data_IF_372564821185
#
_entry.id   IF_372564821185
#
_cell.length_a   1.000
_cell.length_b   1.000
_cell.length_c   1.000
_cell.angle_alpha   90.00
_cell.angle_beta   90.00
_cell.angle_gamma   90.00
#
_symmetry.space_group_name_H-M   'P 1'
#
loop_
_entity.id
_entity.type
_entity.pdbx_description
1 polymer ?
#
# COMPACT_ATOMS: atom_id res chain seq x y z
N UNK A 1 -23.30 -28.98 7.86
CA UNK A 1 -22.46 -28.47 6.66
C UNK A 1 -21.19 -28.43 7.58
N UNK A 2 -19.97 -29.49 6.78
CA UNK A 2 -18.49 -29.47 6.40
C UNK A 2 -17.69 -28.16 6.88
N UNK A 3 -16.79 -28.15 7.65
CA UNK A 3 -16.30 -27.40 7.51
C UNK A 3 -15.26 -26.70 6.65
N UNK A 4 -14.79 -27.87 5.53
CA UNK A 4 -14.07 -26.95 4.42
C UNK A 4 -14.95 -26.97 3.40
N UNK A 5 -16.56 -26.97 3.70
CA UNK A 5 -17.54 -26.34 2.30
C UNK A 5 -18.13 -24.85 2.86
N UNK A 6 -17.91 -24.41 4.79
CA UNK A 6 -18.58 -23.53 5.35
C UNK A 6 -17.22 -22.41 5.05
N UNK A 7 -15.74 -22.64 4.63
CA UNK A 7 -14.31 -22.30 4.54
C UNK A 7 -14.62 -21.43 2.88
N UNK A 8 -14.72 -22.41 2.25
CA UNK A 8 -15.21 -21.97 0.57
C UNK A 8 -15.98 -20.99 0.70
N UNK A 9 -17.42 -21.20 0.86
CA UNK A 9 -18.77 -20.32 1.19
C UNK A 9 -17.91 -19.18 1.32
N UNK A 10 -17.56 -19.01 3.02
CA UNK A 10 -16.78 -17.83 3.17
C UNK A 10 -15.79 -16.82 2.15
N UNK A 11 -15.08 -17.81 1.36
CA UNK A 11 -14.18 -17.08 0.96
C UNK A 11 -14.67 -16.48 -0.87
N UNK A 12 -15.72 -17.02 -1.06
CA UNK A 12 -16.48 -16.62 -2.07
C UNK A 12 -17.31 -16.03 -1.66
N UNK A 13 -17.61 -15.52 -0.85
CA UNK A 13 -18.96 -14.27 -0.04
C UNK A 13 -17.74 -13.64 0.26
N UNK A 14 -16.34 -13.46 0.59
CA UNK A 14 -15.28 -12.06 0.22
C UNK A 14 -14.97 -11.70 -0.91
N UNK A 15 -14.72 -12.78 -1.29
CA UNK A 15 -14.60 -12.17 -3.30
C UNK A 15 -15.70 -11.35 -3.46
N UNK A 16 -17.02 -11.83 -3.40
CA UNK A 16 -18.18 -10.88 -4.00
C UNK A 16 -18.16 -10.12 -3.47
N UNK A 17 -17.99 -9.83 -2.25
CA UNK A 17 -18.80 -8.59 -1.12
C UNK A 17 -17.68 -7.66 -0.51
N UNK A 18 -16.18 -7.87 -1.32
CA UNK A 18 -15.13 -7.86 -0.47
C UNK A 18 -14.73 -7.34 0.90
N UNK A 19 -15.25 -7.96 1.75
CA UNK A 19 -15.56 -7.90 3.36
C UNK A 19 -16.76 -9.01 3.82
N UNK A 20 -16.10 -9.18 4.93
CA UNK A 20 -16.97 -10.31 5.72
C UNK A 20 -17.05 -9.89 7.06
N UNK A 21 -18.51 -10.18 7.27
CA UNK A 21 -18.62 -9.96 9.27
C UNK A 21 -19.10 -11.37 10.22
N UNK A 22 -18.05 -11.98 11.18
CA UNK A 22 -18.21 -12.61 11.68
C UNK A 22 -19.42 -13.09 12.25
N UNK A 23 -20.32 -11.95 12.35
CA UNK A 23 -21.92 -11.84 12.88
C UNK A 23 -22.39 -12.31 11.75
N UNK A 24 -22.52 -11.71 11.02
CA UNK A 24 -23.07 -12.01 9.35
C UNK A 24 -23.34 -13.39 8.86
N UNK A 25 -21.71 -13.96 8.88
CA UNK A 25 -21.99 -15.18 8.96
C UNK A 25 -22.15 -16.37 9.65
N UNK A 26 -22.14 -16.15 10.96
CA UNK A 26 -23.00 -16.74 11.57
C UNK A 26 -24.26 -17.37 12.18
N UNK A 27 -24.82 -16.23 11.65
CA UNK A 27 -26.21 -16.41 10.94
C UNK A 27 -26.35 -16.77 9.82
N UNK A 28 -26.01 -17.13 8.83
CA UNK A 28 -25.91 -17.16 7.41
C UNK A 28 -25.86 -19.03 7.21
N UNK A 29 -24.66 -19.35 8.14
CA UNK A 29 -23.93 -20.78 8.42
C UNK A 29 -25.07 -21.23 9.65
N UNK A 30 -25.77 -20.60 10.32
CA UNK A 30 -26.47 -21.37 11.36
C UNK A 30 -25.78 -21.90 12.61
N UNK A 31 -24.22 -21.09 12.27
CA UNK A 31 -23.21 -21.58 13.79
C UNK A 31 -22.52 -20.26 14.46
N UNK A 32 -21.91 -20.68 15.65
CA UNK A 32 -21.47 -19.77 16.98
C UNK A 32 -20.33 -19.03 15.96
N UNK A 33 -20.67 -17.60 16.47
CA UNK A 33 -19.52 -16.71 16.02
C UNK A 33 -18.14 -17.73 16.07
N UNK A 34 -17.67 -18.28 17.58
CA UNK A 34 -16.67 -18.71 18.07
C UNK A 34 -16.35 -19.53 17.04
N UNK A 35 -17.13 -20.56 16.30
CA UNK A 35 -16.87 -21.33 15.10
C UNK A 35 -16.38 -20.25 13.86
N UNK A 36 -17.10 -19.54 13.48
CA UNK A 36 -16.71 -18.77 12.44
C UNK A 36 -15.11 -17.82 13.19
N UNK A 37 -15.21 -17.37 14.05
CA UNK A 37 -13.50 -17.28 14.61
C UNK A 37 -12.73 -18.15 14.36
N UNK A 38 -12.96 -18.99 13.96
CA UNK A 38 -11.94 -19.96 14.07
C UNK A 38 -11.25 -20.53 12.52
N UNK A 39 -12.31 -20.46 11.86
CA UNK A 39 -12.53 -20.74 10.37
C UNK A 39 -12.00 -19.76 9.80
N UNK A 40 -12.24 -18.12 10.27
CA UNK A 40 -11.47 -17.15 9.45
C UNK A 40 -9.92 -17.31 9.70
N UNK A 41 -9.22 -17.87 11.68
CA UNK A 41 -7.98 -17.99 11.94
C UNK A 41 -7.32 -19.11 10.87
N UNK A 42 -8.18 -19.90 10.82
CA UNK A 42 -7.59 -21.25 10.00
C UNK A 42 -7.19 -20.73 8.57
N UNK A 43 -7.94 -19.99 7.84
CA UNK A 43 -8.16 -19.46 6.77
C UNK A 43 -6.98 -18.18 6.42
N UNK A 44 -6.99 -17.51 7.59
CA UNK A 44 -5.78 -15.90 7.79
C UNK A 44 -4.70 -16.85 7.95
N UNK A 45 -4.20 -17.62 8.74
CA UNK A 45 -3.23 -18.72 8.57
C UNK A 45 -2.78 -19.58 7.29
N UNK A 46 -3.50 -19.72 6.52
CA UNK A 46 -3.38 -20.11 5.10
C UNK A 46 -3.02 -18.99 3.71
N UNK A 47 -3.20 -18.21 4.76
CA UNK A 47 -3.08 -16.60 3.88
C UNK A 47 -4.05 -16.37 2.96
N UNK A 48 -5.09 -16.83 2.73
CA UNK A 48 -6.38 -17.13 1.97
C UNK A 48 -7.32 -15.22 2.11
N UNK A 49 -7.26 -15.03 3.33
CA UNK A 49 -7.83 -13.68 3.83
C UNK A 49 -6.76 -13.05 4.94
N UNK A 50 -7.16 -11.89 5.24
CA UNK A 50 -6.86 -11.13 6.54
C UNK A 50 -8.16 -10.49 7.54
N UNK A 51 -7.39 -11.07 8.72
CA UNK A 51 -8.90 -10.84 9.90
C UNK A 51 -8.37 -9.30 10.36
N UNK A 52 -9.64 -8.82 10.39
CA UNK A 52 -10.15 -7.67 10.64
C UNK A 52 -10.91 -7.63 11.78
N UNK A 53 -11.02 -6.20 12.88
CA UNK A 53 -12.17 -6.39 13.84
C UNK A 53 -13.42 -6.36 13.17
N UNK A 54 -13.90 -7.38 14.03
CA UNK A 54 -15.28 -8.10 13.66
C UNK A 54 -15.38 -8.89 12.29
N UNK A 55 -14.68 -9.49 11.61
CA UNK A 55 -14.60 -9.90 10.41
C UNK A 55 -13.32 -10.24 10.05
N UNK A 56 -13.10 -10.56 8.37
CA UNK A 56 -11.99 -10.41 7.28
C UNK A 56 -12.43 -9.55 6.21
N UNK A 57 -11.02 -9.48 5.34
CA UNK A 57 -10.99 -8.64 4.26
C UNK A 57 -10.19 -9.58 3.35
N UNK A 58 -10.07 -9.58 2.09
CA UNK A 58 -8.70 -9.89 0.95
C UNK A 58 -7.75 -9.85 1.33
N UNK A 59 -6.43 -10.89 1.89
CA UNK A 59 -5.94 -10.76 1.61
C UNK A 59 -4.90 -9.84 0.97
N UNK A 60 -4.12 -9.18 1.43
CA UNK A 60 -2.96 -8.17 0.11
C UNK A 60 -2.19 -9.07 -0.18
N UNK A 61 -1.39 -8.81 -1.56
CA UNK A 61 -0.17 -9.38 -1.88
C UNK A 61 1.17 -9.46 -0.86
N UNK A 62 1.11 -9.06 0.54
CA UNK A 62 1.83 -8.56 1.28
C UNK A 62 3.07 -9.63 1.59
N UNK A 63 2.53 -10.97 1.29
CA UNK A 63 2.93 -12.18 1.25
C UNK A 63 4.10 -12.84 0.83
N UNK A 64 3.44 -12.60 -0.69
CA UNK A 64 4.56 -12.27 -2.03
C UNK A 64 6.03 -11.57 -2.37
N UNK A 65 6.99 -12.18 -2.52
CA UNK A 65 8.51 -11.70 -2.40
C UNK A 65 8.03 -10.10 -3.43
N UNK A 66 9.23 -9.58 -3.49
CA UNK A 66 9.36 -7.93 -4.24
C UNK A 66 9.03 -8.65 -5.87
N UNK A 67 9.93 -9.76 -5.99
CA UNK A 67 9.79 -10.26 -7.26
C UNK A 67 8.48 -10.64 -8.21
N UNK A 68 7.91 -11.15 -7.30
CA UNK A 68 6.32 -11.88 -7.78
C UNK A 68 5.61 -10.79 -7.32
N UNK A 69 5.68 -9.47 -6.45
CA UNK A 69 4.61 -8.70 -6.84
C UNK A 69 5.09 -7.85 -7.90
N UNK A 70 6.21 -7.86 -8.38
CA UNK A 70 6.95 -6.51 -9.59
C UNK A 70 5.86 -7.19 -10.48
N UNK A 71 5.61 -8.59 -10.97
CA UNK A 71 5.18 -8.73 -12.24
C UNK A 71 3.57 -9.01 -12.39
N UNK A 72 2.72 -8.63 -10.79
CA UNK A 72 1.72 -8.59 -10.56
C UNK A 72 1.13 -7.43 -11.38
N UNK A 73 -0.17 -7.53 -12.18
CA UNK A 73 -0.70 -5.94 -12.38
C UNK A 73 0.09 -5.21 -13.32
N UNK A 74 1.55 -5.25 -13.69
CA UNK A 74 2.64 -4.50 -13.95
C UNK A 74 1.88 -3.33 -15.12
N UNK A 75 1.13 -3.61 -16.30
CA UNK A 75 0.57 -2.76 -16.60
C UNK A 75 -0.30 -1.33 -15.94
N UNK A 76 -1.22 -1.81 -15.16
CA UNK A 76 -1.92 -0.91 -14.17
C UNK A 76 -0.74 -0.31 -13.41
N UNK A 77 0.06 -0.56 -12.97
CA UNK A 77 1.23 -0.08 -11.90
C UNK A 77 1.61 1.01 -12.47
N UNK A 78 2.46 0.89 -14.00
CA UNK A 78 2.96 1.25 -14.92
C UNK A 78 1.79 2.85 -15.21
N UNK A 79 0.48 2.87 -15.14
CA UNK A 79 -0.27 3.78 -15.80
C UNK A 79 -0.48 4.61 -14.74
N UNK A 80 -0.57 3.88 -13.26
CA UNK A 80 -0.72 4.55 -11.57
C UNK A 80 0.62 5.45 -11.34
N UNK A 81 1.77 5.28 -11.91
CA UNK A 81 2.91 5.25 -11.69
C UNK A 81 2.95 6.75 -12.88
N UNK A 82 2.97 6.42 -13.97
CA UNK A 82 3.44 7.55 -14.84
C UNK A 82 2.48 8.90 -14.34
N UNK A 83 0.98 8.87 -13.93
CA UNK A 83 0.23 9.90 -13.31
C UNK A 83 0.86 10.29 -12.00
N UNK A 84 1.17 9.49 -11.45
CA UNK A 84 1.90 9.88 -10.27
C UNK A 84 3.31 11.31 -10.44
N UNK A 85 4.11 10.47 -10.86
CA UNK A 85 5.25 11.32 -11.61
C UNK A 85 4.88 12.79 -12.44
N UNK A 86 3.39 12.72 -12.92
CA UNK A 86 3.21 14.02 -13.34
C UNK A 86 2.49 15.28 -12.17
N UNK A 87 2.92 14.65 -10.71
CA UNK A 87 2.82 15.26 -9.66
C UNK A 87 3.53 16.04 -8.74
N UNK A 88 4.83 15.81 -9.51
CA UNK A 88 6.44 15.93 -9.17
C UNK A 88 6.60 17.53 -10.04
N UNK A 89 6.92 18.59 -9.32
CA UNK A 89 7.34 19.65 -9.96
C UNK A 89 8.85 20.27 -9.19
N UNK A 90 9.68 20.68 -10.48
CA UNK A 90 11.01 21.21 -10.21
C UNK A 90 11.28 21.92 -8.81
N UNK A 91 12.29 21.57 -7.92
CA UNK A 91 12.96 22.27 -7.11
C UNK A 91 12.37 21.88 -5.80
N UNK A 92 11.06 20.62 -6.16
CA UNK A 92 10.81 19.69 -4.75
C UNK A 92 12.04 18.96 -4.24
N UNK A 93 11.70 18.63 -2.86
CA UNK A 93 12.12 17.87 -2.02
C UNK A 93 11.11 16.58 -2.10
N UNK A 94 11.44 15.28 -2.71
CA UNK A 94 10.34 14.52 -2.63
C UNK A 94 10.78 12.74 -2.18
N UNK A 95 9.93 12.41 -1.39
CA UNK A 95 10.37 11.07 -0.79
C UNK A 95 10.13 10.15 -1.51
N UNK A 96 10.25 9.17 -2.12
CA UNK A 96 9.87 8.23 -2.93
C UNK A 96 10.00 6.48 -2.20
N UNK A 97 9.08 6.24 -1.51
CA UNK A 97 9.00 4.94 -0.70
C UNK A 97 9.26 3.74 -2.04
N UNK A 98 9.94 2.87 -0.85
CA UNK A 98 9.87 1.47 -2.16
C UNK A 98 9.06 0.64 -1.89
N UNK A 99 8.93 0.09 -3.10
CA UNK A 99 7.58 -0.58 -3.90
C UNK A 99 7.86 -1.01 -5.14
N UNK A 100 6.59 -2.20 -5.74
CA UNK A 100 7.33 -2.00 -6.95
C UNK A 100 6.48 -1.05 -7.93
N UNK A 101 5.17 -0.52 -6.97
CA UNK A 101 4.19 0.30 -8.25
C UNK A 101 5.33 1.74 -7.87
N UNK A 102 6.26 2.13 -6.95
CA UNK A 102 7.29 3.57 -6.54
C UNK A 102 8.50 3.42 -7.47
N UNK A 103 8.86 2.08 -7.96
CA UNK A 103 9.65 1.50 -8.91
C UNK A 103 9.58 1.86 -10.45
N UNK A 104 8.20 1.66 -10.42
CA UNK A 104 7.60 2.25 -12.08
C UNK A 104 7.65 3.95 -12.18
N UNK A 105 7.30 4.32 -10.89
CA UNK A 105 7.28 5.91 -10.97
C UNK A 105 8.74 6.74 -11.34
N UNK A 106 9.67 5.99 -11.06
CA UNK A 106 10.88 6.76 -11.14
C UNK A 106 11.71 6.56 -12.99
N UNK A 107 10.69 5.79 -13.51
CA UNK A 107 11.14 5.27 -15.22
C UNK A 107 10.10 6.67 -15.76
N UNK A 108 9.22 7.33 -15.10
CA UNK A 108 8.28 8.99 -16.24
C UNK A 108 8.88 9.82 -15.95
N UNK A 109 9.95 9.93 -15.01
CA UNK A 109 10.25 11.04 -15.08
C UNK A 109 11.50 11.87 -15.72
N UNK A 110 10.64 13.11 -16.52
CA UNK A 110 11.57 13.24 -17.37
C UNK A 110 13.11 14.01 -17.10
N UNK A 111 14.10 13.75 -18.21
CA UNK A 111 15.45 14.06 -18.04
C UNK A 111 16.06 15.26 -17.56
N UNK A 112 15.12 16.04 -17.71
CA UNK A 112 15.66 17.36 -17.20
C UNK A 112 14.85 17.87 -15.83
N UNK A 113 14.50 17.07 -15.35
CA UNK A 113 13.47 17.23 -13.29
C UNK A 113 14.55 17.80 -12.95
N UNK A 114 14.41 18.75 -11.93
CA UNK A 114 15.70 19.04 -10.95
C UNK A 114 14.82 18.92 -9.98
N UNK A 115 15.14 18.10 -8.88
CA UNK A 115 14.71 17.47 -7.37
C UNK A 115 15.59 17.23 -6.98
N UNK A 116 15.14 16.99 -5.48
CA UNK A 116 15.91 16.00 -4.30
C UNK A 116 15.14 15.15 -4.43
N UNK A 117 15.27 13.72 -4.36
CA UNK A 117 14.71 12.74 -4.04
C UNK A 117 15.11 12.39 -2.65
N UNK A 118 14.51 11.79 -2.14
CA UNK A 118 14.64 10.82 -0.23
C UNK A 118 14.18 9.44 -0.59
N UNK A 119 14.97 8.38 -0.27
CA UNK A 119 14.67 7.23 -0.31
C UNK A 119 15.08 6.34 0.45
N UNK A 120 14.74 5.41 1.04
CA UNK A 120 15.24 4.23 1.94
C UNK A 120 15.31 2.70 1.33
N UNK A 121 14.77 3.05 -0.04
CA UNK A 121 15.23 1.69 -1.08
C UNK A 121 16.08 1.74 -1.71
N UNK A 122 17.34 0.74 -1.92
CA UNK A 122 18.25 0.69 -2.58
C UNK A 122 17.91 1.10 -4.37
N UNK A 123 17.03 -0.14 -4.55
CA UNK A 123 16.32 -0.07 -5.83
C UNK A 123 15.81 0.88 -6.43
N UNK A 124 15.02 2.55 -6.05
CA UNK A 124 14.73 3.46 -6.25
C UNK A 124 16.29 3.99 -6.30
N UNK A 125 17.40 4.25 -5.49
CA UNK A 125 18.51 5.13 -5.89
C UNK A 125 19.23 4.25 -6.84
N UNK A 126 19.32 3.06 -6.79
CA UNK A 126 19.82 2.41 -8.36
C UNK A 126 19.57 2.80 -9.38
N UNK A 127 18.17 2.86 -9.72
CA UNK A 127 17.39 3.57 -10.69
C UNK A 127 17.78 4.81 -11.35
N UNK A 128 17.94 5.52 -10.42
CA UNK A 128 18.36 7.15 -10.14
C UNK A 128 19.57 7.42 -10.49
N UNK A 129 20.69 6.66 -10.55
CA UNK A 129 22.24 6.66 -10.82
C UNK A 129 22.08 7.51 -11.51
N UNK A 130 21.62 7.15 -12.78
CA UNK A 130 22.08 7.97 -14.19
C UNK A 130 21.09 8.99 -14.36
N UNK A 131 20.31 9.33 -13.80
CA UNK A 131 19.22 10.72 -14.11
C UNK A 131 20.16 11.83 -14.03
N UNK A 132 20.67 12.35 -14.92
CA UNK A 132 21.13 13.65 -15.21
C UNK A 132 20.85 14.65 -14.07
N UNK A 133 19.78 14.87 -13.80
CA UNK A 133 19.50 16.34 -12.66
C UNK A 133 19.01 16.13 -11.63
N UNK A 134 18.83 14.84 -10.93
CA UNK A 134 18.15 14.38 -9.19
C UNK A 134 19.44 13.93 -8.97
N UNK A 135 18.96 14.94 -7.48
CA UNK A 135 19.81 14.22 -6.72
C UNK A 135 19.28 13.51 -5.78
N UNK A 136 19.98 12.44 -5.37
CA UNK A 136 19.41 11.37 -4.16
C UNK A 136 20.71 11.27 -2.88
N UNK A 137 19.16 11.30 -2.30
CA UNK A 137 19.44 11.07 -0.63
C UNK A 137 18.83 9.74 -0.23
N UNK A 138 19.98 8.48 -0.38
CA UNK A 138 19.47 7.09 0.54
C UNK A 138 19.27 7.40 1.99
N UNK A 139 18.44 7.13 2.69
CA UNK A 139 18.52 6.97 3.83
C UNK A 139 19.29 5.20 4.31
N UNK A 140 20.29 5.24 5.45
CA UNK A 140 20.32 4.11 6.08
C UNK A 140 19.84 3.46 6.64
N UNK A 141 20.50 2.14 7.05
CA UNK A 141 19.52 1.52 8.05
C UNK A 141 19.85 -0.04 8.01
N UNK A 142 19.04 -1.28 8.64
CA UNK A 142 18.99 -2.42 8.67
C UNK A 142 18.41 -2.78 7.25
N UNK A 143 18.96 -3.50 6.50
CA UNK A 143 18.03 -4.06 5.12
C UNK A 143 16.98 -5.09 5.69
N UNK A 144 15.69 -4.64 5.02
CA UNK A 144 14.93 -5.58 5.13
C UNK A 144 14.40 -6.22 3.91
N UNK A 145 15.00 -7.47 3.47
CA UNK A 145 15.57 -8.18 2.34
C UNK A 145 14.12 -8.45 1.64
N UNK A 146 12.91 -8.53 2.16
CA UNK A 146 11.64 -8.93 1.59
C UNK A 146 10.77 -7.80 0.93
N UNK A 147 11.23 -6.68 1.02
CA UNK A 147 10.63 -5.21 0.39
C UNK A 147 12.14 -4.34 -0.37
N UNK A 148 12.98 -4.84 0.35
CA UNK A 148 14.66 -4.30 -0.26
C UNK A 148 14.25 -2.91 -0.06
N UNK A 149 14.38 -2.74 1.55
CA UNK A 149 14.13 -1.49 1.79
C UNK A 149 15.32 -1.08 3.32
N UNK A 150 15.73 -0.39 3.25
CA UNK A 150 16.52 0.40 4.89
C UNK A 150 15.00 0.34 6.07
N UNK A 151 15.07 -0.28 7.28
CA UNK A 151 14.28 -0.29 8.39
C UNK A 151 15.00 0.53 9.63
N UNK A 152 14.63 0.34 10.95
CA UNK A 152 15.12 0.37 12.15
C UNK A 152 15.56 1.83 12.55
N UNK A 153 15.71 1.99 13.86
CA UNK A 153 15.98 2.90 14.26
C UNK A 153 16.74 4.42 13.73
N UNK A 154 18.15 4.04 13.36
CA UNK A 154 18.66 5.07 12.42
C UNK A 154 17.88 5.33 11.18
N UNK A 155 16.97 5.20 10.63
CA UNK A 155 16.81 5.78 9.59
C UNK A 155 15.33 6.09 9.77
N UNK A 156 14.82 6.03 10.89
CA UNK A 156 13.86 6.80 11.70
C UNK A 156 14.54 8.05 12.20
N UNK A 157 15.65 8.26 12.66
CA UNK A 157 16.53 9.48 12.98
C UNK A 157 16.94 10.12 11.97
N UNK A 158 17.30 9.34 11.05
CA UNK A 158 17.57 10.32 9.72
C UNK A 158 16.16 10.93 8.71
N UNK A 159 15.13 10.55 8.88
CA UNK A 159 14.27 10.54 8.64
C UNK A 159 13.51 11.94 9.38
N UNK A 160 13.76 12.15 10.50
CA UNK A 160 13.18 12.71 11.16
C UNK A 160 13.49 14.37 11.10
N UNK A 161 15.05 14.53 10.38
CA UNK A 161 16.04 15.64 9.98
C UNK A 161 15.87 16.36 8.56
N UNK A 162 13.97 15.61 8.10
CA UNK A 162 14.02 16.11 6.65
C UNK A 162 12.90 16.83 7.02
N UNK A 163 12.35 17.60 5.83
CA UNK A 163 11.30 18.23 5.38
C UNK A 163 11.00 18.25 4.00
N UNK A 164 10.05 17.31 3.49
CA UNK A 164 10.07 17.50 1.86
C UNK A 164 8.85 17.86 1.47
N UNK A 165 8.28 18.29 0.28
CA UNK A 165 6.58 18.71 -0.37
C UNK A 165 5.70 17.45 -0.40
N UNK A 166 6.41 16.43 -1.09
CA UNK A 166 5.97 15.17 -1.51
C UNK A 166 6.38 13.76 -0.87
N UNK A 167 5.52 13.04 -0.78
CA UNK A 167 5.76 11.73 -0.02
C UNK A 167 5.07 10.35 -0.81
N UNK A 168 5.65 9.86 -2.16
CA UNK A 168 5.01 8.58 -2.63
C UNK A 168 5.09 7.58 -1.68
N UNK A 169 3.67 7.03 -1.03
CA UNK A 169 3.97 6.00 -0.12
C UNK A 169 3.44 4.55 -0.48
N UNK A 170 4.20 3.74 -0.46
CA UNK A 170 4.25 2.19 -0.94
C UNK A 170 2.92 1.39 0.38
N UNK A 171 2.28 0.97 -0.27
CA UNK A 171 1.05 0.61 0.52
C UNK A 171 0.96 -0.85 -0.15
N UNK A 172 0.66 -1.95 0.91
CA UNK A 172 0.51 -3.10 0.29
C UNK A 172 -1.67 -3.41 0.22
N UNK A 173 -2.15 -2.79 0.98
CA UNK A 173 -3.60 -2.29 1.05
C UNK A 173 -4.48 -1.06 1.09
N UNK A 174 -5.15 -0.60 0.66
CA UNK A 174 -5.95 0.61 1.07
C UNK A 174 -7.55 0.02 0.98
N UNK A 175 -8.12 0.70 2.52
CA UNK A 175 -9.92 0.15 2.72
C UNK A 175 -10.30 1.40 3.27
N UNK A 176 -11.71 1.85 2.65
CA UNK A 176 -12.12 2.81 3.21
C UNK A 176 -12.23 2.79 4.71
N UNK A 177 -12.42 1.63 5.72
CA UNK A 177 -12.55 1.70 7.27
C UNK A 177 -11.13 0.94 7.63
N UNK A 178 -10.00 0.41 6.83
CA UNK A 178 -9.04 -0.04 7.56
C UNK A 178 -7.90 0.46 7.80
N UNK A 179 -7.91 1.62 6.32
CA UNK A 179 -6.80 2.62 6.11
C UNK A 179 -5.81 1.94 5.61
N UNK A 180 -4.47 2.75 5.22
CA UNK A 180 -3.37 2.47 4.87
C UNK A 180 -2.66 0.94 5.65
N UNK A 181 -1.97 0.28 4.97
CA UNK A 181 -1.70 -1.12 5.48
C UNK A 181 -0.41 -1.52 4.43
N UNK A 182 0.57 -2.41 5.35
CA UNK A 182 1.72 -3.48 4.79
C UNK A 182 2.07 -4.57 5.77
N UNK A 183 2.78 -5.03 5.06
CA UNK A 183 3.55 -6.39 5.81
C UNK A 183 4.11 -6.53 6.81
N UNK A 184 4.72 -5.36 6.92
CA UNK A 184 5.85 -5.80 8.13
C UNK A 184 5.79 -4.27 8.99
N UNK A 185 6.04 -4.98 10.10
CA UNK A 185 6.00 -3.64 11.32
C UNK A 185 6.97 -2.25 11.38
N UNK A 186 7.97 -2.70 11.08
CA UNK A 186 9.15 -1.58 10.97
C UNK A 186 8.73 -0.81 9.74
N UNK A 187 8.65 -1.73 8.57
CA UNK A 187 7.97 -0.64 7.15
C UNK A 187 6.45 0.24 7.58
N UNK A 188 5.97 -0.18 8.35
CA UNK A 188 4.84 1.04 8.94
C UNK A 188 5.51 1.96 9.72
N UNK A 189 5.87 1.42 10.28
CA UNK A 189 7.01 2.81 11.31
C UNK A 189 8.04 3.65 10.26
N UNK A 190 8.43 3.36 9.58
CA UNK A 190 8.92 4.07 8.66
C UNK A 190 8.33 4.85 8.17
N UNK A 191 7.04 4.31 7.04
CA UNK A 191 6.23 5.27 6.16
C UNK A 191 5.45 6.27 7.26
N UNK A 192 5.20 6.18 8.39
CA UNK A 192 4.46 6.70 9.01
C UNK A 192 5.69 8.35 9.41
N UNK A 193 6.70 8.18 9.83
CA UNK A 193 7.83 8.48 10.56
C UNK A 193 8.07 9.62 8.80
N UNK A 194 8.08 9.05 7.19
CA UNK A 194 7.85 10.13 6.59
C UNK A 194 6.58 10.78 6.30
N UNK A 195 5.41 10.22 6.25
CA UNK A 195 4.19 10.82 6.48
C UNK A 195 4.15 12.57 6.90
N UNK A 196 4.69 11.97 8.54
CA UNK A 196 4.76 13.45 9.43
C UNK A 196 5.84 14.00 8.60
N UNK A 197 6.71 13.93 7.92
CA UNK A 197 7.58 14.82 7.51
C UNK A 197 7.34 15.19 5.91
N UNK A 198 6.50 14.84 5.30
CA UNK A 198 6.05 15.35 4.29
C UNK A 198 4.63 16.21 4.42
N UNK A 199 4.63 17.40 3.30
CA UNK A 199 3.43 18.48 3.33
C UNK A 199 2.61 17.58 2.50
N UNK A 200 2.53 16.92 1.88
CA UNK A 200 1.43 16.10 0.92
C UNK A 200 2.20 14.55 0.85
N UNK A 201 0.87 13.70 1.12
CA UNK A 201 1.09 12.21 0.82
C UNK A 201 0.56 11.76 -0.09
N UNK A 202 1.20 11.29 -0.89
CA UNK A 202 0.47 10.30 -2.34
C UNK A 202 0.64 9.03 -2.60
N UNK A 203 -0.61 8.43 -2.22
CA UNK A 203 -0.65 6.66 -2.28
C UNK A 203 -1.27 6.28 -4.01
N UNK A 204 0.11 5.47 -4.32
CA UNK A 204 -0.06 4.98 -5.99
C UNK A 204 -0.76 3.47 -5.74
N UNK A 205 -2.04 3.50 -6.16
CA UNK A 205 -3.07 2.31 -5.67
C UNK A 205 -3.46 1.72 -6.94
N UNK A 206 -2.50 0.35 -7.61
CA UNK A 206 -2.79 -0.51 -8.16
C UNK A 206 -4.02 -1.49 -7.81
N UNK A 207 -4.67 -2.04 -8.75
CA UNK A 207 -6.48 -2.68 -8.66
C UNK A 207 -5.48 -4.06 -7.41
N UNK A 208 -4.84 -4.65 -7.27
CA UNK A 208 -4.40 -5.38 -6.34
C UNK A 208 -4.71 -4.80 -5.03
N UNK A 209 -4.30 -3.53 -4.85
CA UNK A 209 -4.22 -3.07 -3.25
C UNK A 209 -5.47 -2.35 -2.74
N UNK A 210 -7.06 -1.89 -3.55
CA UNK A 210 -7.94 -1.66 -3.50
C UNK A 210 -8.83 -2.77 -2.39
N UNK A 211 -9.64 -2.50 -1.61
CA UNK A 211 -10.07 -3.42 -0.54
C UNK A 211 -9.24 -4.50 -0.18
N UNK A 212 -8.19 -4.59 0.15
CA UNK A 212 -7.17 -5.62 0.84
C UNK A 212 -6.65 -4.81 2.10
N UNK A 213 -6.23 -5.81 3.02
CA UNK A 213 -5.54 -5.31 4.26
C UNK A 213 -4.24 -6.17 4.26
N UNK A 214 -3.38 -5.68 5.02
CA UNK A 214 -2.53 -6.75 5.66
C UNK A 214 -1.94 -6.79 7.22
N UNK A 215 -1.40 -7.45 7.54
CA UNK A 215 -1.18 -7.30 8.88
C UNK A 215 -0.80 -6.39 9.87
N UNK A 216 -0.15 -5.19 9.06
CA UNK A 216 0.46 -4.19 10.41
C UNK A 216 -0.36 -2.70 9.37
N UNK A 217 -1.36 -1.76 10.47
CA UNK A 217 -1.83 -0.65 10.06
C UNK A 217 -0.58 0.59 9.78
N UNK A 218 -0.57 1.20 8.98
CA UNK A 218 0.39 2.26 8.47
C UNK A 218 -0.48 3.74 9.29
N UNK A 219 -1.78 3.82 8.86
CA UNK A 219 -2.40 4.89 9.77
C UNK A 219 -4.21 4.69 8.60
N UNK A 220 -4.75 5.69 9.61
CA UNK A 220 -6.20 5.74 8.75
C UNK A 220 -5.99 6.89 7.59
N UNK A 221 -6.77 6.79 6.61
CA UNK A 221 -6.59 7.82 5.55
C UNK A 221 -6.60 9.32 5.87
N UNK A 222 -6.52 10.01 6.79
CA UNK A 222 -6.09 10.88 6.75
C UNK A 222 -4.61 11.43 6.86
N UNK A 223 -3.84 10.73 6.63
CA UNK A 223 -2.67 10.24 6.42
C UNK A 223 -2.68 10.80 4.71
N UNK A 224 -3.33 10.76 4.10
CA UNK A 224 -3.63 10.65 2.69
C UNK A 224 -4.23 11.68 2.06
N UNK A 225 -3.51 12.86 1.58
CA UNK A 225 -4.01 13.81 0.59
C UNK A 225 -4.10 13.62 -0.81
N UNK A 226 -3.67 12.48 -1.46
CA UNK A 226 -3.93 12.42 -2.91
C UNK A 226 -3.91 10.70 -3.04
N UNK A 227 -5.34 9.80 -3.64
CA UNK A 227 -4.69 8.52 -4.25
C UNK A 227 -4.93 8.70 -5.75
N UNK A 228 -4.11 8.02 -6.49
CA UNK A 228 -3.56 7.82 -7.78
C UNK A 228 -4.16 6.67 -8.30
N UNK A 229 -5.15 6.03 -8.85
CA UNK A 229 -6.23 5.10 -8.88
C UNK A 229 -6.10 4.83 -10.45
N UNK A 230 -6.68 3.72 -11.21
CA UNK A 230 -6.70 3.15 -12.28
C UNK A 230 -8.46 3.92 -13.01
N UNK A 231 -8.64 4.25 -13.83
CA UNK A 231 -9.76 4.83 -14.55
C UNK A 231 -10.67 3.54 -14.60
N UNK A 232 -10.38 2.60 -14.30
CA UNK A 232 -11.69 1.35 -14.09
C UNK A 232 -11.41 1.04 -12.97
N UNK A 233 -11.28 1.84 -11.94
CA UNK A 233 -11.69 1.49 -10.17
C UNK A 233 -12.98 2.35 -10.07
N UNK A 234 -13.90 1.45 -9.14
CA UNK A 234 -15.11 0.91 -8.98
C UNK A 234 -15.15 2.44 -8.25
N UNK A 235 -16.45 3.11 -8.80
CA UNK A 235 -17.05 4.83 -8.54
C UNK A 235 -17.77 4.70 -7.02
N UNK A 236 -18.04 3.39 -6.60
CA UNK A 236 -18.83 3.46 -5.12
C UNK A 236 -16.78 3.28 -4.05
N UNK A 237 -16.19 2.43 -4.38
CA UNK A 237 -15.08 2.61 -4.19
C UNK A 237 -14.41 4.22 -4.08
N UNK A 238 -14.03 4.50 -5.16
CA UNK A 238 -13.22 6.37 -5.20
C UNK A 238 -14.45 7.16 -4.17
N UNK A 239 -15.79 7.07 -4.44
CA UNK A 239 -16.75 7.87 -3.74
C UNK A 239 -16.50 7.69 -2.24
N UNK A 240 -16.59 6.27 -1.72
CA UNK A 240 -15.99 5.87 -0.25
C UNK A 240 -14.84 6.96 0.10
N UNK A 241 -13.81 6.94 -1.00
CA UNK A 241 -12.30 7.43 -0.36
C UNK A 241 -12.92 9.04 -0.38
N UNK A 242 -13.46 9.76 -1.03
CA UNK A 242 -13.81 11.06 -1.37
C UNK A 242 -14.41 11.62 0.32
N UNK A 243 -15.42 10.69 0.41
CA UNK A 243 -16.61 10.76 1.43
C UNK A 243 -15.38 11.06 2.88
N UNK A 244 -13.99 10.72 2.93
CA UNK A 244 -12.75 10.26 3.40
C UNK A 244 -12.35 11.40 3.33
N UNK A 245 -12.37 12.58 2.77
CA UNK A 245 -11.53 13.62 2.73
C UNK A 245 -10.22 13.71 1.58
N UNK A 246 -10.50 12.57 1.43
CA UNK A 246 -8.99 11.83 0.33
C UNK A 246 -9.29 12.25 -1.44
N UNK A 247 -8.77 13.06 -1.92
CA UNK A 247 -8.23 13.61 -3.51
C UNK A 247 -7.91 12.23 -3.71
N UNK A 248 -8.64 11.69 -5.29
CA UNK A 248 -9.05 10.49 -5.70
C UNK A 248 -8.60 11.11 -7.44
N UNK A 249 -7.21 10.64 -8.02
CA UNK A 249 -7.01 10.83 -9.81
C UNK A 249 -7.32 9.97 -9.83
N UNK A 250 -7.62 9.47 -11.29
CA UNK A 250 -7.82 8.28 -11.97
C UNK A 250 -6.23 8.59 -12.90
N UNK A 251 -5.70 7.54 -13.59
CA UNK A 251 -4.46 7.08 -14.18
C UNK A 251 -5.39 7.15 -15.79
N UNK A 252 -4.48 8.08 -16.62
CA UNK A 252 -5.47 7.95 -18.05
C UNK A 252 -4.60 6.57 -19.08
#
# INVERSE_FOLDING_TARGET
MLTSQRKQLILEKLEAEGQVQSTALSLIFSVSEDTIRRDLRELAAEGRLQRVHGGALPASSAIASFAERQSVKMDAKKRVARRGAQLISPGQVVIIDGGTTTSELITFLPPDLRVTVVTHSPGIALGLVNHPCIEVILIGGRLYKHSIVTVGAAAIEDINNIHADLFFMGVTGVHPESGLTTGDYEEACIKRAFSGRAAETVVLASPEKINTASAFVIGDLSLVNTLVVENTTDERWVNAMKEKGVAVIASQ
#
